data_IF_098856552262
#
_entry.id   IF_098856552262
#
_cell.length_a   1.000
_cell.length_b   1.000
_cell.length_c   1.000
_cell.angle_alpha   90.00
_cell.angle_beta   90.00
_cell.angle_gamma   90.00
#
_symmetry.space_group_name_H-M   'P 1'
#
loop_
_entity.id
_entity.type
_entity.pdbx_description
1 polymer ?
#
# COMPACT_ATOMS: atom_id res chain seq x y z
N UNK A 1 4.19 6.44 13.83
CA UNK A 1 5.25 5.42 13.41
C UNK A 1 6.30 5.88 13.39
N UNK A 2 7.17 4.92 13.29
CA UNK A 2 8.72 5.19 13.23
C UNK A 2 9.26 5.69 12.07
N UNK A 3 10.35 6.54 11.54
CA UNK A 3 10.57 6.56 9.85
C UNK A 3 11.37 5.23 9.09
N UNK A 4 11.82 4.18 9.80
CA UNK A 4 12.18 3.02 9.62
C UNK A 4 10.86 2.27 9.18
N UNK A 5 9.88 2.42 9.89
CA UNK A 5 8.93 1.48 9.40
C UNK A 5 8.14 2.22 7.62
N UNK A 6 8.59 3.53 7.67
CA UNK A 6 7.53 4.19 6.72
C UNK A 6 8.89 4.05 5.38
N UNK A 7 9.90 4.13 5.68
CA UNK A 7 11.26 3.63 4.77
C UNK A 7 10.92 2.34 4.36
N UNK A 8 10.79 1.34 4.66
CA UNK A 8 10.31 0.34 4.56
C UNK A 8 9.55 -0.27 3.54
N UNK A 9 7.99 0.96 3.85
CA UNK A 9 6.95 0.71 3.04
C UNK A 9 6.76 1.15 2.07
N UNK A 10 8.48 2.28 1.92
CA UNK A 10 7.96 2.85 0.30
C UNK A 10 9.09 1.87 -0.35
N UNK A 11 10.08 1.73 0.04
CA UNK A 11 11.14 0.19 -0.51
C UNK A 11 10.20 -1.39 -1.09
N UNK A 12 9.34 -1.00 -0.34
CA UNK A 12 8.09 -2.57 -0.77
C UNK A 12 7.00 -1.76 -1.79
N UNK A 13 7.17 -0.77 -2.20
CA UNK A 13 5.69 -0.77 -2.79
C UNK A 13 6.30 0.27 -4.14
N UNK A 14 7.31 0.48 -3.90
CA UNK A 14 8.34 1.87 -4.75
C UNK A 14 7.74 1.27 -6.59
N UNK A 15 7.27 0.23 -6.81
CA UNK A 15 6.92 -0.35 -8.38
C UNK A 15 5.58 -0.57 -8.83
N UNK A 16 5.05 0.11 -9.49
CA UNK A 16 3.20 0.34 -9.69
C UNK A 16 2.64 -0.87 -10.28
N UNK A 17 3.52 -1.58 -11.13
CA UNK A 17 3.54 -2.86 -11.63
C UNK A 17 3.87 -4.28 -11.10
N UNK A 18 4.36 -3.98 -9.97
CA UNK A 18 4.97 -5.59 -8.76
C UNK A 18 3.82 -5.64 -8.88
N UNK A 19 3.66 -7.55 -8.43
CA UNK A 19 2.91 -7.85 -7.23
C UNK A 19 3.16 -7.88 -5.81
N UNK A 20 2.05 -6.57 -5.72
CA UNK A 20 2.73 -6.50 -4.03
C UNK A 20 2.22 -7.68 -2.83
N UNK A 21 3.23 -7.69 -1.84
CA UNK A 21 3.08 -8.42 -0.86
C UNK A 21 1.81 -8.53 -0.23
N UNK A 22 1.63 -9.40 0.61
CA UNK A 22 -0.04 -9.26 0.80
C UNK A 22 -0.15 -8.09 2.43
N UNK A 23 -0.75 -6.80 2.26
CA UNK A 23 -0.44 -6.23 3.53
C UNK A 23 -1.69 -6.13 4.35
N UNK A 24 -1.07 -6.59 5.40
CA UNK A 24 -1.82 -6.86 6.61
C UNK A 24 -1.60 -5.82 7.90
N UNK A 25 -0.87 -4.54 7.48
CA UNK A 25 -1.37 -3.46 8.65
C UNK A 25 -1.97 -2.40 7.62
N UNK A 26 -2.90 -2.18 8.88
CA UNK A 26 -4.16 -0.85 8.02
C UNK A 26 -3.49 0.62 7.83
N UNK A 27 -1.92 0.78 8.55
CA UNK A 27 -1.54 1.78 8.25
C UNK A 27 -0.95 1.80 7.24
N UNK A 28 -0.49 0.37 7.01
CA UNK A 28 0.87 0.28 6.25
C UNK A 28 -0.18 0.55 4.35
N UNK A 29 -1.53 0.04 4.47
CA UNK A 29 -2.41 0.21 3.77
C UNK A 29 -2.79 1.88 3.50
N UNK A 30 -3.25 2.52 4.68
CA UNK A 30 -3.42 3.96 4.47
C UNK A 30 -2.20 4.78 3.79
N UNK A 31 -0.49 4.44 3.84
CA UNK A 31 0.26 5.16 3.31
C UNK A 31 0.24 4.59 2.31
N UNK A 32 0.31 3.65 1.18
CA UNK A 32 0.03 2.87 0.28
C UNK A 32 -1.11 4.04 -0.67
N UNK A 33 -1.90 3.72 -0.12
CA UNK A 33 -3.17 4.68 -0.71
C UNK A 33 -2.66 5.93 -0.99
N UNK A 34 -1.98 6.57 -0.17
CA UNK A 34 -1.81 8.12 -0.59
C UNK A 34 -0.65 8.39 -1.27
N UNK A 35 0.38 7.15 -0.88
CA UNK A 35 1.77 7.71 -2.71
C UNK A 35 1.02 7.24 -3.82
N UNK A 36 0.39 6.20 -3.86
CA UNK A 36 0.01 5.95 -5.27
C UNK A 36 -0.80 6.53 -5.47
N UNK A 37 -2.26 7.31 -5.20
CA UNK A 37 -3.51 8.12 -5.22
C UNK A 37 -2.81 8.69 -6.67
N UNK A 38 -3.81 8.85 -7.95
CA UNK A 38 -3.62 8.69 -9.35
C UNK A 38 -2.18 8.18 -10.09
N UNK A 39 -2.20 6.91 -9.48
CA UNK A 39 -1.48 6.09 -10.96
C UNK A 39 -2.12 5.87 -11.95
N UNK A 40 -3.34 5.64 -11.54
CA UNK A 40 -4.06 4.99 -12.58
C UNK A 40 -4.66 3.32 -12.95
N UNK A 41 -5.14 2.93 -13.69
CA UNK A 41 -5.71 1.31 -13.34
C UNK A 41 -4.37 0.35 -13.47
N UNK A 42 -3.24 0.55 -13.99
CA UNK A 42 -2.36 -0.19 -13.56
C UNK A 42 -1.49 -0.57 -12.25
N UNK A 43 -1.92 0.51 -11.17
CA UNK A 43 -1.07 0.70 -9.95
C UNK A 43 -1.55 -0.31 -8.90
N UNK A 44 -1.15 -1.46 -9.19
CA UNK A 44 -1.13 -3.03 -8.40
C UNK A 44 -1.05 -2.25 -7.11
N UNK A 45 -0.32 -1.19 -6.79
CA UNK A 45 0.12 -1.31 -5.28
C UNK A 45 -0.59 -0.43 -4.57
N UNK A 46 -1.44 0.62 -5.17
CA UNK A 46 -2.90 1.17 -5.07
C UNK A 46 -4.16 0.06 -4.47
N UNK A 47 -4.52 -1.00 -5.43
CA UNK A 47 -5.34 -1.92 -5.36
C UNK A 47 -5.28 -3.21 -4.51
N UNK A 48 -3.95 -3.11 -4.10
CA UNK A 48 -3.92 -4.19 -3.00
C UNK A 48 -4.25 -3.35 -1.45
N UNK A 49 -3.61 -2.27 -1.47
CA UNK A 49 -3.74 -1.56 -0.40
C UNK A 49 -5.66 -0.28 -0.38
N UNK A 50 -5.86 -0.35 -1.48
CA UNK A 50 -7.36 -0.61 -0.80
C UNK A 50 -8.18 -1.83 -0.89
N UNK A 51 -7.62 -2.68 -1.06
CA UNK A 51 -8.88 -4.18 -0.77
C UNK A 51 -8.26 -4.29 0.82
N UNK A 52 -7.04 -4.19 1.32
CA UNK A 52 -6.85 -4.31 2.92
C UNK A 52 -7.58 -3.23 3.42
N UNK A 53 -7.87 -1.40 3.25
CA UNK A 53 -8.38 -1.14 3.91
C UNK A 53 -10.04 -0.59 3.55
N UNK A 54 -10.36 -1.67 2.73
CA UNK A 54 -11.92 -2.21 2.71
C UNK A 54 -12.40 -3.46 3.73
N UNK A 55 -11.09 -4.42 3.97
CA UNK A 55 -11.53 -5.09 4.98
C UNK A 55 -12.44 -4.99 6.00
N UNK A 56 -13.43 -5.63 6.60
CA UNK A 56 -14.11 -5.36 7.93
C UNK A 56 -12.44 -5.80 8.85
N UNK A 57 -12.70 -4.97 9.98
CA UNK A 57 -11.38 -5.24 11.00
C UNK A 57 -12.89 -6.46 11.99
N UNK A 58 -12.26 -7.46 11.81
CA UNK A 58 -12.36 -9.23 12.59
C UNK A 58 -12.28 -8.83 13.76
#
# INVERSE_FOLDING_TARGET
MNTATVDLWRLRHQFCEDEPPPITDLNEARFVLGEHAGHGPDCLQYFAALARASEPVG
#
